data_IF_219180709693
#
_entry.id   IF_219180709693
#
_cell.length_a   1.000
_cell.length_b   1.000
_cell.length_c   1.000
_cell.angle_alpha   90.00
_cell.angle_beta   90.00
_cell.angle_gamma   90.00
#
_symmetry.space_group_name_H-M   'P 1'
#
loop_
_entity.id
_entity.type
_entity.pdbx_description
1 polymer ?
#
# COMPACT_ATOMS: atom_id res chain seq x y z
N UNK A 1 14.94 24.33 -2.32
CA UNK A 1 14.61 24.31 -3.39
C UNK A 1 13.75 22.92 -3.85
N UNK A 2 12.45 22.36 -3.15
CA UNK A 2 11.72 21.24 -3.15
C UNK A 2 10.70 21.35 -4.32
N UNK A 3 10.90 20.95 -5.53
CA UNK A 3 9.70 20.74 -6.83
C UNK A 3 8.46 20.63 -6.11
N UNK A 4 7.97 20.86 -6.77
CA UNK A 4 6.17 20.48 -6.80
C UNK A 4 6.07 18.88 -7.07
N UNK A 5 7.11 18.46 -7.66
CA UNK A 5 7.09 16.88 -7.99
C UNK A 5 7.58 15.81 -6.33
N UNK A 6 8.85 16.51 -5.77
CA UNK A 6 8.95 16.58 -4.53
C UNK A 6 8.01 16.30 -3.40
N UNK A 7 6.81 17.56 -2.83
CA UNK A 7 6.33 17.36 -2.57
C UNK A 7 5.70 16.36 -2.85
N UNK A 8 4.45 16.35 -3.97
CA UNK A 8 3.32 14.88 -4.09
C UNK A 8 4.20 13.56 -3.86
N UNK A 9 5.49 13.46 -4.29
CA UNK A 9 6.69 12.09 -3.27
C UNK A 9 6.24 12.06 -2.05
N UNK A 10 6.46 13.18 -1.25
CA UNK A 10 6.46 13.24 0.31
C UNK A 10 5.11 13.20 0.44
N UNK A 11 3.89 13.89 0.53
CA UNK A 11 2.64 13.67 0.59
C UNK A 11 2.11 12.23 0.05
N UNK A 12 2.63 11.04 -1.01
CA UNK A 12 1.98 10.25 -1.25
C UNK A 12 3.01 8.85 -0.16
N UNK A 13 3.54 9.82 0.21
CA UNK A 13 5.20 8.31 0.95
C UNK A 13 5.40 7.39 0.21
N UNK A 14 6.32 8.14 -0.86
CA UNK A 14 6.73 7.50 -2.15
C UNK A 14 7.84 6.44 -1.46
N UNK A 15 8.21 5.16 -1.43
CA UNK A 15 9.38 4.74 -0.79
C UNK A 15 9.18 4.65 0.83
N UNK A 16 8.01 4.94 1.10
CA UNK A 16 7.57 4.09 2.68
C UNK A 16 6.81 2.69 2.43
N UNK A 17 6.48 2.27 3.82
CA UNK A 17 6.24 0.65 3.92
C UNK A 17 5.23 1.36 4.71
N UNK A 18 4.15 0.60 4.86
CA UNK A 18 2.99 0.54 5.39
C UNK A 18 2.35 -0.80 6.09
N UNK A 19 1.71 -0.91 7.26
CA UNK A 19 0.81 -2.20 7.03
C UNK A 19 -0.25 -1.69 7.07
N UNK A 20 -1.13 -2.33 5.92
CA UNK A 20 -2.77 -2.05 4.96
C UNK A 20 -3.07 -3.47 5.51
N UNK A 21 -4.48 -3.17 5.83
CA UNK A 21 -5.48 -4.06 5.50
C UNK A 21 -5.96 -3.74 4.03
N UNK A 22 -5.99 -5.43 3.37
CA UNK A 22 -6.51 -5.26 2.20
C UNK A 22 -7.82 -5.25 1.28
N UNK A 23 -8.57 -4.79 0.92
CA UNK A 23 -9.82 -4.79 0.23
C UNK A 23 -10.06 -5.57 -1.29
N UNK A 24 -10.87 -6.31 -1.68
CA UNK A 24 -10.82 -6.17 -2.97
C UNK A 24 -11.73 -4.90 -4.09
N UNK A 25 -11.81 -4.23 -4.45
CA UNK A 25 -12.44 -3.93 -5.13
C UNK A 25 -12.21 -3.89 -7.00
N UNK A 26 -12.98 -3.91 -7.76
CA UNK A 26 -13.50 -3.86 -9.11
C UNK A 26 -12.09 -4.59 -9.55
N UNK A 27 -11.79 -5.80 -8.84
CA UNK A 27 -11.29 -6.89 -8.91
C UNK A 27 -9.68 -6.85 -8.52
N UNK A 28 -9.12 -5.49 -7.95
CA UNK A 28 -7.99 -5.43 -7.55
C UNK A 28 -8.07 -5.13 -5.99
N UNK A 29 -7.16 -5.40 -5.65
CA UNK A 29 -6.17 -5.17 -4.26
C UNK A 29 -6.09 -3.71 -3.76
N UNK A 30 -7.39 -2.76 -2.91
CA UNK A 30 -7.33 -1.48 -2.51
C UNK A 30 -7.32 -1.75 -1.26
N UNK A 31 -6.52 -0.63 -0.44
CA UNK A 31 -6.57 -0.21 0.68
C UNK A 31 -6.39 1.52 0.67
N UNK A 32 -7.24 2.14 1.70
CA UNK A 32 -6.79 3.54 2.54
C UNK A 32 -5.69 4.03 2.53
N UNK A 33 -5.39 5.37 2.09
CA UNK A 33 -4.29 5.30 2.47
C UNK A 33 -4.30 6.26 3.98
N UNK A 34 -2.67 6.06 4.71
CA UNK A 34 -2.64 5.83 5.89
C UNK A 34 -2.67 6.97 6.20
N UNK A 35 -2.11 8.11 5.58
CA UNK A 35 -1.83 9.72 5.45
C UNK A 35 -3.26 10.50 4.92
N UNK A 36 -4.42 10.61 6.11
CA UNK A 36 -5.61 11.30 6.15
C UNK A 36 -5.44 12.90 5.22
N UNK A 37 -4.02 13.08 4.72
CA UNK A 37 -4.22 14.20 3.90
C UNK A 37 -3.71 13.49 2.18
N UNK A 38 -3.79 12.44 1.95
CA UNK A 38 -3.73 11.62 0.33
C UNK A 38 -5.03 11.74 -0.04
N UNK A 39 -4.95 12.47 -0.96
CA UNK A 39 -6.47 12.35 -2.00
C UNK A 39 -7.02 11.08 -2.67
N UNK A 40 -5.85 10.23 -2.87
CA UNK A 40 -5.51 8.83 -3.18
C UNK A 40 -6.00 7.89 -2.39
N UNK A 41 -6.49 6.91 -2.54
CA UNK A 41 -6.21 5.25 -2.47
C UNK A 41 -5.00 4.79 -2.87
N UNK A 42 -4.34 3.32 -1.95
CA UNK A 42 -3.11 2.49 -2.60
C UNK A 42 -4.16 1.45 -3.29
N UNK A 43 -3.33 1.25 -4.27
CA UNK A 43 -3.87 0.06 -5.32
C UNK A 43 -2.61 -0.54 -5.27
N UNK A 44 -2.36 -2.35 -4.80
CA UNK A 44 -1.94 -2.60 -4.68
C UNK A 44 -1.31 -3.76 -5.95
N UNK A 45 -0.68 -4.02 -6.24
CA UNK A 45 -0.17 -4.53 -8.49
C UNK A 45 0.65 -4.83 -8.35
N UNK A 46 1.54 -5.18 -7.55
CA UNK A 46 3.08 -5.85 -6.96
C UNK A 46 2.87 -6.45 -6.15
N UNK A 47 3.91 -7.50 -5.93
CA UNK A 47 4.33 -8.51 -5.33
C UNK A 47 3.13 -9.44 -4.14
N UNK A 48 1.75 -9.89 -5.27
CA UNK A 48 1.02 -10.46 -5.14
C UNK A 48 1.12 -11.46 -4.79
N UNK A 49 2.09 -12.13 -5.48
CA UNK A 49 2.56 -13.34 -5.51
C UNK A 49 2.89 -13.84 -4.18
N UNK A 50 3.17 -12.99 -2.98
CA UNK A 50 3.58 -13.00 -2.04
C UNK A 50 2.45 -13.26 -0.63
N UNK A 51 1.38 -13.08 -1.23
CA UNK A 51 -0.06 -12.88 -0.30
C UNK A 51 -0.57 -14.67 -0.94
N UNK A 52 -0.78 -15.37 0.47
CA UNK A 52 -1.39 -16.46 0.15
C UNK A 52 -2.72 -16.87 0.16
N UNK A 53 -3.78 -15.71 0.52
CA UNK A 53 -4.88 -15.55 -0.13
C UNK A 53 -5.49 -14.16 -0.67
N UNK A 54 -5.94 -13.92 -1.64
CA UNK A 54 -6.66 -12.84 -2.23
C UNK A 54 -8.39 -12.32 -1.81
N UNK A 55 -8.63 -11.48 -1.47
CA UNK A 55 -7.62 -10.46 -0.41
C UNK A 55 -7.59 -11.34 1.12
N UNK A 56 -6.17 -10.94 1.54
CA UNK A 56 -5.57 -11.04 2.60
C UNK A 56 -6.16 -10.90 3.51
N UNK A 57 -6.87 -11.83 4.67
CA UNK A 57 -7.63 -11.69 6.02
C UNK A 57 -6.88 -10.87 6.68
N UNK A 58 -5.40 -10.59 7.14
CA UNK A 58 -4.84 -10.14 7.71
C UNK A 58 -4.21 -9.05 7.43
N UNK A 59 -3.56 -7.61 7.91
CA UNK A 59 -2.97 -6.41 7.24
C UNK A 59 -1.44 -7.23 7.11
N UNK A 60 -1.14 -6.81 5.87
CA UNK A 60 0.33 -6.72 5.08
C UNK A 60 0.90 -5.55 5.02
N UNK A 61 2.23 -5.33 4.56
CA UNK A 61 2.85 -4.86 4.54
C UNK A 61 3.32 -4.10 3.02
N UNK A 62 3.18 -3.20 2.79
CA UNK A 62 2.78 -2.80 1.50
C UNK A 62 4.02 -1.43 1.31
N UNK A 63 4.91 -1.34 0.36
CA UNK A 63 5.63 -0.26 -0.16
C UNK A 63 4.87 0.76 -1.23
N UNK A 64 4.69 2.28 -1.11
CA UNK A 64 4.43 2.87 -1.99
C UNK A 64 5.46 2.90 -2.90
N UNK A 65 5.16 3.14 -4.64
CA UNK A 65 5.82 3.25 -5.18
C UNK A 65 5.68 4.41 -6.10
N UNK A 66 6.86 5.20 -6.19
CA UNK A 66 6.56 5.83 -7.25
C UNK A 66 5.78 6.32 -8.55
N UNK A 67 4.66 6.10 -8.50
CA UNK A 67 3.72 5.22 -9.60
C UNK A 67 2.49 5.37 -9.20
N UNK A 68 1.20 5.88 -10.25
CA UNK A 68 -0.16 5.97 -10.15
C UNK A 68 -0.79 5.45 -11.32
N UNK A 69 -1.81 4.51 -10.79
CA UNK A 69 -2.53 4.22 -12.03
C UNK A 69 -3.98 3.94 -11.66
N UNK A 70 -5.16 4.24 -12.61
CA UNK A 70 -6.01 4.37 -12.09
C UNK A 70 -6.68 5.49 -11.25
N UNK A 71 -5.91 6.68 -11.19
CA UNK A 71 -6.44 7.34 -9.73
C UNK A 71 -5.33 6.75 -8.56
N UNK A 72 -5.15 5.87 -8.36
CA UNK A 72 -4.83 5.29 -7.03
C UNK A 72 -2.75 5.05 -7.25
N UNK A 73 -2.72 5.55 -6.02
CA UNK A 73 -1.00 5.40 -6.45
C UNK A 73 -0.38 4.10 -5.95
N UNK A 74 0.35 3.42 -6.12
CA UNK A 74 0.96 2.01 -6.45
C UNK A 74 1.70 1.45 -5.26
N UNK A 75 1.12 0.16 -4.67
CA UNK A 75 1.02 -0.43 -4.11
C UNK A 75 1.94 -1.12 -4.13
N UNK A 76 3.34 -2.40 -3.36
CA UNK A 76 3.90 -3.31 -3.70
C UNK A 76 3.94 -4.30 -2.64
N UNK A 77 3.27 -5.37 -2.02
CA UNK A 77 3.64 -6.38 -0.91
C UNK A 77 4.87 -6.94 -1.29
N UNK A 78 5.55 -6.34 -0.02
CA UNK A 78 6.81 -6.39 0.56
C UNK A 78 7.02 -7.31 1.97
N UNK A 79 5.94 -7.85 2.42
CA UNK A 79 5.70 -9.03 3.40
C UNK A 79 4.14 -9.39 3.87
N UNK A 80 3.76 -10.31 3.93
CA UNK A 80 2.31 -11.01 4.29
C UNK A 80 2.64 -11.35 5.78
N UNK A 81 3.78 -11.15 6.31
CA UNK A 81 3.52 -11.93 7.51
C UNK A 81 3.20 -11.50 8.65
N UNK A 82 1.66 -12.41 9.03
CA UNK A 82 1.46 -12.38 10.65
C UNK A 82 2.58 -12.27 11.37
N UNK A 83 2.67 -11.11 12.39
CA UNK A 83 3.68 -11.11 13.40
C UNK A 83 3.41 -12.37 14.34
N UNK A 84 4.64 -13.36 14.33
CA UNK A 84 4.33 -14.38 14.87
C UNK A 84 4.16 -13.95 16.39
N UNK A 85 2.92 -14.27 16.95
CA UNK A 85 2.36 -13.52 18.21
C UNK A 85 3.53 -13.68 19.09
N UNK A 86 3.48 -12.45 19.71
CA UNK A 86 4.40 -12.82 21.07
C UNK A 86 3.42 -13.63 22.30
N UNK A 87 3.98 -14.89 22.40
CA UNK A 87 3.63 -15.55 23.49
C UNK A 87 3.12 -14.96 24.60
N UNK A 88 1.93 -15.07 25.46
CA UNK A 88 1.42 -14.69 26.36
C UNK A 88 2.14 -15.60 27.87
#
# INVERSE_FOLDING_TARGET
MTSIRDRFREALGVGETYRLRLEERDGRLVAAHPNDSSPLDIAVVEGLERLEERPPTEPVSVEIVARVVDGRVVGRVVSAEREPGSPS
#
